data_IF_517106948177
#
_entry.id   IF_517106948177
#
_cell.length_a   1.000
_cell.length_b   1.000
_cell.length_c   1.000
_cell.angle_alpha   90.00
_cell.angle_beta   90.00
_cell.angle_gamma   90.00
#
_symmetry.space_group_name_H-M   'P 1'
#
loop_
_entity.id
_entity.type
_entity.pdbx_description
1 polymer ?
#
# COMPACT_ATOMS: atom_id res chain seq x y z
N UNK A 1 21.70 2.91 -10.05
CA UNK A 1 22.53 2.06 -9.35
C UNK A 1 21.86 0.74 -8.62
N UNK A 2 21.22 0.37 -9.50
CA UNK A 2 20.15 -0.93 -9.26
C UNK A 2 20.81 -1.96 -9.72
N UNK A 3 21.73 -2.32 -10.06
CA UNK A 3 22.33 -3.37 -11.23
C UNK A 3 24.10 -2.78 -10.92
N UNK A 4 24.59 -4.17 -10.48
CA UNK A 4 25.81 -4.21 -9.87
C UNK A 4 26.68 -5.04 -10.58
N UNK A 5 27.75 -4.83 -11.71
CA UNK A 5 28.79 -5.51 -12.08
C UNK A 5 29.35 -6.18 -11.40
N UNK A 6 29.67 -7.65 -11.48
CA UNK A 6 30.64 -8.45 -10.65
C UNK A 6 30.85 -9.69 -12.34
N UNK A 7 32.45 -9.55 -12.20
CA UNK A 7 33.04 -9.92 -13.30
C UNK A 7 32.66 -10.37 -14.78
N UNK A 8 32.45 -9.23 -15.41
CA UNK A 8 32.62 -9.17 -16.65
C UNK A 8 31.72 -10.03 -17.98
N UNK A 9 30.41 -10.92 -17.29
CA UNK A 9 29.47 -11.50 -17.67
C UNK A 9 28.20 -11.69 -17.17
N UNK A 10 27.97 -11.29 -16.22
CA UNK A 10 26.80 -10.94 -15.47
C UNK A 10 26.03 -9.97 -15.30
N UNK A 11 24.76 -10.30 -15.39
CA UNK A 11 23.86 -9.05 -15.24
C UNK A 11 22.88 -9.52 -14.21
N UNK A 12 22.83 -9.27 -12.94
CA UNK A 12 22.38 -9.98 -11.80
C UNK A 12 21.17 -8.15 -11.70
N UNK A 13 20.25 -8.98 -11.31
CA UNK A 13 18.89 -7.66 -10.79
C UNK A 13 18.74 -7.93 -9.25
N UNK A 14 19.71 -7.13 -8.50
CA UNK A 14 19.47 -7.59 -6.92
C UNK A 14 18.07 -6.90 -6.45
N UNK A 15 17.19 -7.89 -5.87
CA UNK A 15 16.21 -7.66 -5.31
C UNK A 15 15.83 -7.13 -4.01
N UNK A 16 16.69 -6.97 -3.53
CA UNK A 16 17.11 -5.89 -1.87
C UNK A 16 17.30 -4.48 -2.49
N UNK A 17 17.82 -3.95 -3.73
CA UNK A 17 18.12 -2.71 -3.96
C UNK A 17 17.10 -1.94 -5.11
N UNK A 18 15.74 -3.58 -5.35
CA UNK A 18 14.68 -3.20 -6.05
C UNK A 18 13.92 -2.91 -5.01
N UNK A 19 13.51 -3.74 -3.77
CA UNK A 19 12.71 -3.39 -2.96
C UNK A 19 12.92 -2.18 -2.11
N UNK A 20 14.27 -1.91 -1.98
CA UNK A 20 14.21 -0.11 -1.25
C UNK A 20 13.54 0.42 -2.01
N UNK A 21 13.54 0.55 -3.65
CA UNK A 21 13.43 1.76 -4.52
C UNK A 21 12.20 1.76 -4.30
N UNK A 22 11.05 0.60 -4.50
CA UNK A 22 9.57 0.40 -4.27
C UNK A 22 9.35 1.00 -3.11
N UNK A 23 9.71 0.61 -1.73
CA UNK A 23 9.48 1.06 -0.49
C UNK A 23 9.30 2.80 -0.67
N UNK A 24 10.81 3.14 -1.53
CA UNK A 24 11.01 4.76 -1.34
C UNK A 24 9.86 5.57 -2.14
N UNK A 25 9.20 4.61 -3.31
CA UNK A 25 8.76 5.37 -4.27
C UNK A 25 6.90 5.08 -3.74
N UNK A 26 6.73 3.90 -3.19
CA UNK A 26 5.29 3.48 -2.91
C UNK A 26 5.15 3.72 -1.05
N UNK A 27 6.00 4.06 -0.36
CA UNK A 27 5.74 4.21 0.92
C UNK A 27 5.23 3.06 1.55
N UNK A 28 5.13 1.85 1.28
CA UNK A 28 4.68 0.90 1.97
C UNK A 28 5.62 -0.51 2.20
N UNK A 29 5.61 -0.62 2.90
CA UNK A 29 6.66 -1.73 3.72
C UNK A 29 6.48 -3.11 2.60
N UNK A 30 7.46 -3.94 1.96
CA UNK A 30 7.22 -4.66 1.47
C UNK A 30 7.21 -5.84 2.24
N UNK A 31 6.66 -7.33 1.78
CA UNK A 31 6.66 -8.66 2.11
C UNK A 31 7.54 -9.32 1.45
N UNK A 32 8.74 -9.82 2.03
CA UNK A 32 9.61 -11.08 1.22
C UNK A 32 9.10 -12.23 1.22
N UNK A 33 9.53 -12.54 -0.12
CA UNK A 33 9.41 -14.22 0.06
C UNK A 33 10.56 -14.18 -0.58
N UNK A 34 11.34 -15.09 -0.98
CA UNK A 34 12.97 -15.36 -1.43
C UNK A 34 12.32 -16.59 -2.80
N UNK A 35 12.62 -16.65 -3.59
CA UNK A 35 12.57 -17.53 -4.43
C UNK A 35 14.03 -16.87 -5.93
N UNK A 36 14.60 -17.91 -6.24
CA UNK A 36 15.68 -17.68 -7.34
C UNK A 36 15.38 -18.40 -8.23
N UNK A 37 15.44 -18.06 -9.50
CA UNK A 37 15.06 -18.26 -11.08
C UNK A 37 16.22 -18.20 -11.63
N UNK A 38 17.10 -19.70 -11.86
CA UNK A 38 18.41 -19.67 -12.64
C UNK A 38 17.97 -20.19 -13.94
N UNK A 39 18.44 -19.67 -15.04
CA UNK A 39 18.33 -20.12 -16.42
C UNK A 39 19.39 -20.48 -17.14
N UNK A 40 20.27 -21.73 -16.98
CA UNK A 40 21.28 -22.42 -17.76
C UNK A 40 20.87 -23.27 -18.91
N UNK A 41 21.93 -22.90 -20.24
CA UNK A 41 22.27 -23.15 -21.48
C UNK A 41 22.09 -24.55 -21.27
N UNK A 42 21.09 -25.47 -21.83
CA UNK A 42 21.11 -26.60 -22.07
C UNK A 42 19.97 -28.05 -21.83
N UNK A 43 19.10 -27.41 -20.61
CA UNK A 43 17.94 -28.32 -20.05
C UNK A 43 16.72 -28.38 -20.95
N UNK A 44 16.46 -29.29 -21.73
CA UNK A 44 15.16 -29.86 -22.82
C UNK A 44 13.74 -29.57 -21.68
N UNK A 45 13.03 -29.24 -22.42
CA UNK A 45 11.14 -28.06 -22.25
C UNK A 45 10.27 -29.89 -21.61
N UNK A 46 10.74 -31.13 -21.24
CA UNK A 46 10.18 -32.14 -20.94
C UNK A 46 9.79 -32.54 -19.85
N UNK A 47 10.03 -31.63 -18.45
CA UNK A 47 9.60 -32.27 -16.99
C UNK A 47 9.38 -31.83 -16.21
N UNK A 48 8.40 -30.77 -16.44
CA UNK A 48 7.44 -29.94 -15.38
C UNK A 48 6.23 -29.55 -15.35
N UNK A 49 5.81 -31.20 -15.73
CA UNK A 49 3.83 -31.49 -15.30
C UNK A 49 3.93 -32.16 -13.90
N UNK A 50 4.59 -31.49 -12.99
CA UNK A 50 4.58 -31.81 -11.45
C UNK A 50 4.31 -30.95 -10.57
N UNK A 51 3.88 -29.90 -11.37
CA UNK A 51 3.05 -29.14 -9.85
C UNK A 51 1.40 -28.99 -10.07
N UNK A 52 0.98 -29.92 -9.83
CA UNK A 52 -0.59 -30.06 -8.79
C UNK A 52 -0.70 -29.05 -7.74
N UNK A 53 -1.08 -27.95 -7.65
CA UNK A 53 -1.31 -26.89 -6.60
C UNK A 53 -2.78 -27.28 -6.92
N UNK A 54 -3.55 -27.46 -6.26
CA UNK A 54 -4.95 -27.33 -6.21
C UNK A 54 -5.74 -26.35 -6.56
N UNK A 55 -7.19 -26.71 -7.34
CA UNK A 55 -8.56 -25.84 -7.69
C UNK A 55 -8.44 -24.10 -7.27
N UNK A 56 -7.39 -23.61 -7.27
CA UNK A 56 -7.28 -21.85 -6.72
C UNK A 56 -8.31 -21.59 -7.88
N UNK A 57 -9.33 -21.16 -7.67
CA UNK A 57 -10.33 -19.98 -8.08
C UNK A 57 -9.72 -18.76 -8.80
N UNK A 58 -9.24 -18.45 -9.77
CA UNK A 58 -8.50 -18.05 -10.73
C UNK A 58 -9.40 -16.91 -10.88
N UNK A 59 -10.25 -16.05 -10.01
CA UNK A 59 -10.46 -14.76 -10.56
C UNK A 59 -10.37 -13.55 -11.73
N UNK A 60 -10.55 -13.28 -12.24
CA UNK A 60 -9.87 -12.79 -13.69
C UNK A 60 -10.40 -11.31 -13.68
N UNK A 61 -10.11 -10.43 -12.37
CA UNK A 61 -10.60 -9.08 -12.38
C UNK A 61 -10.43 -8.03 -13.01
N UNK A 62 -11.02 -6.98 -14.53
CA UNK A 62 -10.46 -6.09 -14.66
C UNK A 62 -10.08 -5.06 -14.08
N UNK A 63 -8.55 -4.51 -14.54
CA UNK A 63 -7.78 -3.50 -13.69
C UNK A 63 -8.40 -2.32 -13.27
N UNK A 64 -9.12 -1.78 -14.37
CA UNK A 64 -10.15 -0.68 -13.90
C UNK A 64 -11.15 -0.77 -13.00
N UNK A 65 -11.91 -2.47 -12.48
CA UNK A 65 -12.57 -2.70 -11.50
C UNK A 65 -11.56 -2.08 -9.81
N UNK A 66 -10.82 -2.83 -10.08
CA UNK A 66 -9.92 -2.87 -8.75
C UNK A 66 -9.57 -1.19 -8.72
N UNK A 67 -9.05 -0.72 -9.87
CA UNK A 67 -8.70 0.73 -9.45
C UNK A 67 -9.73 1.60 -9.37
N UNK A 68 -10.74 1.56 -9.75
CA UNK A 68 -12.38 2.54 -9.37
C UNK A 68 -12.52 1.97 -7.42
N UNK A 69 -12.34 0.56 -7.19
CA UNK A 69 -12.27 0.22 -5.60
C UNK A 69 -11.31 1.09 -5.05
N UNK A 70 -10.50 1.37 -5.26
CA UNK A 70 -9.12 2.34 -4.75
C UNK A 70 -9.58 3.75 -5.08
N UNK A 71 -10.17 4.22 -5.74
CA UNK A 71 -10.74 5.84 -6.05
C UNK A 71 -11.36 5.91 -4.97
N UNK A 72 -12.36 5.06 -4.73
CA UNK A 72 -13.71 4.96 -3.89
C UNK A 72 -13.23 4.82 -2.45
N UNK A 73 -12.20 4.11 -1.97
CA UNK A 73 -11.44 3.93 -0.90
C UNK A 73 -10.76 5.29 -0.35
N UNK A 74 -10.02 5.99 -1.41
CA UNK A 74 -9.65 7.25 -1.41
C UNK A 74 -10.36 8.54 -1.33
N UNK A 75 -11.59 8.03 -1.77
CA UNK A 75 -12.35 9.49 -1.41
C UNK A 75 -12.97 9.57 0.04
N UNK A 76 -13.27 8.17 0.99
CA UNK A 76 -13.27 8.24 2.16
C UNK A 76 -12.43 8.39 2.98
N UNK A 77 -11.32 8.96 2.45
CA UNK A 77 -10.31 9.63 3.39
C UNK A 77 -10.84 11.00 3.63
N UNK A 78 -11.37 11.57 3.29
CA UNK A 78 -12.14 12.91 3.26
C UNK A 78 -12.67 13.02 3.98
N UNK A 79 -13.96 11.66 4.41
CA UNK A 79 -14.51 11.86 5.40
C UNK A 79 -14.37 10.98 6.70
N UNK A 80 -13.34 10.49 6.83
CA UNK A 80 -12.25 10.09 7.90
C UNK A 80 -11.70 11.25 8.64
N UNK A 81 -11.21 11.98 7.41
CA UNK A 81 -10.97 13.81 7.73
C UNK A 81 -11.69 14.53 8.68
N UNK A 82 -13.33 14.96 8.09
CA UNK A 82 -14.07 15.41 8.56
C UNK A 82 -14.36 14.85 9.77
N UNK A 83 -14.73 13.28 10.00
CA UNK A 83 -15.39 12.60 11.29
C UNK A 83 -14.35 12.83 12.24
N UNK A 84 -12.92 12.53 11.72
CA UNK A 84 -11.87 13.21 12.90
C UNK A 84 -12.04 14.78 13.52
N UNK A 85 -12.15 15.80 12.74
CA UNK A 85 -12.26 16.96 12.85
C UNK A 85 -13.90 17.09 14.16
N UNK A 86 -14.84 16.75 13.58
CA UNK A 86 -15.95 17.00 14.07
C UNK A 86 -16.36 16.33 15.72
N UNK A 87 -15.58 14.92 15.69
CA UNK A 87 -14.78 14.48 16.98
C UNK A 87 -14.31 15.51 17.86
N UNK A 88 -13.15 16.51 17.51
CA UNK A 88 -12.39 17.30 18.17
C UNK A 88 -13.30 18.37 18.48
N UNK A 89 -14.03 18.76 17.38
CA UNK A 89 -15.26 20.02 17.57
C UNK A 89 -16.05 19.56 18.73
N UNK A 90 -16.93 18.49 18.85
CA UNK A 90 -17.47 18.04 19.63
C UNK A 90 -16.60 18.18 21.44
N UNK A 91 -15.34 17.68 21.57
CA UNK A 91 -14.86 17.59 22.39
C UNK A 91 -14.57 18.87 23.45
N UNK A 92 -14.11 19.71 22.46
CA UNK A 92 -14.05 21.05 22.38
C UNK A 92 -15.13 21.97 23.19
N UNK A 93 -16.68 22.02 22.56
CA UNK A 93 -17.77 22.29 22.79
C UNK A 93 -17.98 21.74 24.05
N UNK A 94 -17.93 20.39 24.42
CA UNK A 94 -17.85 19.81 25.67
C UNK A 94 -16.69 20.67 26.96
N UNK A 95 -15.55 20.72 26.31
CA UNK A 95 -14.65 21.24 27.38
C UNK A 95 -15.21 23.03 27.48
N UNK A 96 -15.86 23.54 26.95
CA UNK A 96 -16.29 24.92 26.97
C UNK A 96 -17.23 24.92 27.58
N UNK A 97 -18.11 23.64 27.34
CA UNK A 97 -19.83 23.55 28.38
C UNK A 97 -19.16 23.28 29.78
N UNK A 98 -18.53 22.78 30.46
CA UNK A 98 -17.38 22.66 31.45
C UNK A 98 -17.16 23.92 32.06
N UNK A 99 -16.44 24.79 31.42
CA UNK A 99 -15.69 26.03 31.91
C UNK A 99 -16.70 26.81 32.09
N UNK A 100 -18.13 26.74 31.18
CA UNK A 100 -19.32 27.85 31.57
C UNK A 100 -20.22 27.09 32.40
N UNK A 101 -19.88 26.04 32.85
CA UNK A 101 -21.14 25.25 34.31
C UNK A 101 -20.04 26.25 35.60
N UNK A 102 -18.66 26.02 35.83
CA UNK A 102 -18.00 26.47 36.70
C UNK A 102 -17.52 27.98 36.63
N UNK A 103 -18.29 28.44 35.85
CA UNK A 103 -18.32 30.14 36.08
C UNK A 103 -19.99 30.58 36.55
N UNK A 104 -20.78 30.01 36.30
CA UNK A 104 -22.18 30.13 36.28
C UNK A 104 -22.35 29.54 37.71
N UNK A 105 -21.54 28.70 38.42
CA UNK A 105 -21.47 28.47 39.89
C UNK A 105 -20.69 29.46 40.75
N UNK A 106 -19.73 30.40 40.07
CA UNK A 106 -19.00 31.95 40.83
C UNK A 106 -20.26 32.65 40.95
N UNK A 107 -21.16 33.29 39.38
CA UNK A 107 -21.75 34.24 39.82
C UNK A 107 -23.24 33.98 40.53
N UNK A 108 -24.15 32.65 40.46
CA UNK A 108 -25.36 32.52 41.14
C UNK A 108 -25.30 32.37 42.68
N UNK A 109 -26.15 33.04 43.75
CA UNK A 109 -26.64 33.31 44.72
C UNK A 109 -27.74 31.38 44.88
N UNK A 110 -27.57 30.69 46.27
CA UNK A 110 -27.52 29.66 46.33
C UNK A 110 -29.73 30.30 46.56
N UNK A 111 -30.17 30.42 45.41
CA UNK A 111 -31.78 30.66 45.35
C UNK A 111 -32.87 29.59 44.88
N UNK A 112 -33.78 28.95 45.18
CA UNK A 112 -34.45 28.71 44.48
C UNK A 112 -34.43 28.02 43.11
N UNK A 113 -34.75 29.22 42.51
CA UNK A 113 -34.28 29.77 40.36
C UNK A 113 -33.17 28.75 40.38
N UNK A 114 -32.05 29.05 41.10
CA UNK A 114 -30.84 28.73 40.68
C UNK A 114 -30.64 26.76 40.78
N UNK A 115 -31.58 26.19 41.98
CA UNK A 115 -31.06 24.70 41.89
C UNK A 115 -32.55 24.26 40.73
N UNK A 116 -33.13 24.92 40.10
CA UNK A 116 -33.92 24.58 38.98
C UNK A 116 -33.23 24.53 37.81
N UNK A 117 -32.39 25.55 37.71
CA UNK A 117 -31.54 25.68 36.61
C UNK A 117 -29.88 24.70 36.64
N UNK A 118 -29.66 24.60 37.67
CA UNK A 118 -28.80 23.58 38.21
C UNK A 118 -29.01 21.92 37.63
N UNK A 119 -30.35 21.82 38.05
CA UNK A 119 -30.78 20.59 37.52
C UNK A 119 -31.01 20.36 35.98
N UNK A 120 -31.02 21.39 35.22
CA UNK A 120 -31.00 21.24 33.87
C UNK A 120 -29.58 21.78 33.30
N UNK A 121 -28.57 22.30 33.56
CA UNK A 121 -27.54 22.15 33.41
C UNK A 121 -26.71 20.41 33.09
N UNK A 122 -26.67 20.09 34.70
CA UNK A 122 -26.95 18.02 35.31
C UNK A 122 -27.56 17.78 34.16
N UNK A 123 -28.43 18.20 33.68
CA UNK A 123 -29.25 17.25 32.26
C UNK A 123 -28.72 17.16 31.23
N UNK A 124 -28.28 18.27 30.35
CA UNK A 124 -27.36 19.25 29.49
C UNK A 124 -26.31 18.26 29.34
N UNK A 125 -25.37 18.06 30.48
CA UNK A 125 -24.38 17.98 30.92
C UNK A 125 -23.70 16.02 30.62
N UNK A 126 -24.92 15.71 31.23
CA UNK A 126 -25.42 14.26 31.07
C UNK A 126 -25.87 13.94 29.07
N UNK A 127 -26.38 14.54 29.11
CA UNK A 127 -26.00 13.87 27.30
C UNK A 127 -25.45 14.60 26.68
N UNK A 128 -24.45 15.90 26.71
CA UNK A 128 -23.25 16.21 25.85
C UNK A 128 -22.26 15.06 26.18
N UNK A 129 -22.00 14.86 27.55
CA UNK A 129 -21.14 13.54 27.74
C UNK A 129 -21.33 12.23 27.01
N UNK A 130 -22.84 12.05 27.04
CA UNK A 130 -22.89 10.83 25.90
C UNK A 130 -22.56 11.21 24.32
N UNK A 131 -22.98 11.93 23.96
CA UNK A 131 -22.83 12.74 22.44
C UNK A 131 -21.14 12.68 22.33
N UNK A 132 -20.38 13.27 22.93
CA UNK A 132 -19.28 12.78 23.26
C UNK A 132 -18.54 11.86 23.33
N UNK A 133 -18.98 10.94 23.82
CA UNK A 133 -18.22 9.69 24.00
C UNK A 133 -18.40 8.83 22.44
N UNK A 134 -19.95 9.09 22.30
CA UNK A 134 -20.60 8.09 21.27
C UNK A 134 -19.80 8.46 19.55
N UNK A 135 -19.72 9.80 19.26
CA UNK A 135 -18.96 10.76 18.58
C UNK A 135 -17.31 10.02 18.48
N UNK A 136 -16.58 10.54 19.45
CA UNK A 136 -15.71 9.39 19.63
C UNK A 136 -15.16 8.11 19.02
N UNK A 137 -16.20 7.36 20.01
CA UNK A 137 -16.66 6.18 19.17
C UNK A 137 -16.91 5.95 17.45
N UNK A 138 -17.61 6.57 17.06
CA UNK A 138 -18.01 6.27 15.82
C UNK A 138 -16.51 6.93 14.93
N UNK A 139 -16.47 8.11 14.91
CA UNK A 139 -14.92 8.16 14.66
C UNK A 139 -13.96 7.15 14.66
N UNK A 140 -13.38 6.44 16.10
CA UNK A 140 -12.70 6.03 15.58
C UNK A 140 -12.82 4.62 15.23
N UNK A 141 -14.30 4.03 15.35
CA UNK A 141 -14.74 3.02 14.48
C UNK A 141 -14.58 3.07 12.54
N UNK A 142 -14.90 4.32 11.91
CA UNK A 142 -15.11 4.66 10.76
C UNK A 142 -13.56 5.21 10.62
N UNK A 143 -12.68 5.23 11.13
CA UNK A 143 -11.32 5.83 10.65
C UNK A 143 -10.39 4.08 11.06
N UNK A 144 -11.02 3.02 11.51
CA UNK A 144 -10.45 1.50 11.39
C UNK A 144 -10.98 0.58 10.28
N UNK A 145 -12.38 1.30 9.98
CA UNK A 145 -12.82 0.87 8.38
C UNK A 145 -12.51 1.10 7.32
N UNK A 146 -12.30 2.45 7.37
CA UNK A 146 -11.63 3.22 6.19
C UNK A 146 -9.81 3.04 5.77
N UNK A 147 -8.98 2.72 6.84
CA UNK A 147 -7.79 2.34 6.86
C UNK A 147 -7.46 0.82 6.61
N UNK A 148 -8.42 0.01 7.23
CA UNK A 148 -8.67 -1.81 6.44
C UNK A 148 -9.13 -1.93 5.23
N UNK A 149 -9.89 -0.95 4.61
CA UNK A 149 -10.24 -0.71 3.26
C UNK A 149 -9.44 -0.66 2.78
N UNK A 150 -8.17 0.31 2.92
CA UNK A 150 -7.50 1.05 1.93
C UNK A 150 -6.54 -0.11 1.68
N UNK A 151 -6.33 -0.56 2.99
CA UNK A 151 -4.71 -1.54 2.85
C UNK A 151 -5.79 -2.89 1.65
N UNK A 152 -6.52 -2.94 2.54
CA UNK A 152 -7.19 -4.66 1.88
C UNK A 152 -7.10 -4.33 0.22
N UNK A 153 -7.94 -3.03 -0.52
CA UNK A 153 -7.61 -1.96 -1.65
C UNK A 153 -6.65 -2.21 -2.29
N UNK A 154 -5.04 -2.14 -1.45
CA UNK A 154 -4.49 -2.01 -1.85
C UNK A 154 -3.17 -3.13 -2.19
N UNK A 155 -3.41 -4.47 -1.24
CA UNK A 155 -3.30 -5.71 -1.22
C UNK A 155 -3.36 -6.61 -2.88
N UNK A 156 -4.77 -5.90 -3.41
CA UNK A 156 -5.60 -6.72 -4.46
C UNK A 156 -4.91 -6.28 -5.87
N UNK A 157 -4.42 -5.28 -5.61
CA UNK A 157 -3.87 -4.29 -6.62
C UNK A 157 -1.80 -5.06 -6.68
N UNK A 158 -1.63 -5.61 -5.62
CA UNK A 158 -0.26 -6.13 -5.37
C UNK A 158 -0.11 -7.53 -6.91
N UNK A 159 1.66 -7.69 -7.27
CA UNK A 159 1.57 -8.60 -8.14
C UNK A 159 2.80 -8.75 -8.04
N UNK A 160 3.24 -9.65 -8.54
CA UNK A 160 4.18 -10.47 -8.07
C UNK A 160 5.45 -9.61 -9.28
N UNK A 161 6.61 -9.01 -9.03
CA UNK A 161 7.51 -9.12 -9.93
C UNK A 161 7.58 -9.89 -11.51
N UNK A 162 7.82 -10.81 -11.02
CA UNK A 162 7.78 -12.22 -12.49
C UNK A 162 6.94 -11.56 -13.39
N UNK A 163 5.94 -11.54 -13.27
CA UNK A 163 4.58 -10.81 -14.33
C UNK A 163 4.61 -10.31 -15.06
N UNK A 164 5.79 -9.26 -15.22
CA UNK A 164 6.33 -7.78 -15.87
C UNK A 164 7.44 -8.76 -16.40
N UNK A 165 8.41 -9.80 -16.03
CA UNK A 165 9.58 -9.88 -16.81
C UNK A 165 9.45 -11.30 -17.03
N UNK A 166 8.04 -12.37 -17.74
CA UNK A 166 7.98 -13.03 -18.12
C UNK A 166 8.84 -13.29 -19.51
N UNK A 167 9.06 -11.57 -20.38
CA UNK A 167 9.65 -11.68 -22.05
C UNK A 167 11.06 -11.44 -21.69
N UNK A 168 11.73 -11.41 -20.68
CA UNK A 168 12.96 -10.65 -20.17
C UNK A 168 13.99 -11.66 -21.35
N UNK A 169 13.68 -12.91 -20.78
CA UNK A 169 14.73 -14.06 -21.57
C UNK A 169 15.12 -14.02 -22.70
N UNK A 170 13.83 -13.64 -23.31
CA UNK A 170 13.59 -13.85 -24.70
C UNK A 170 13.93 -12.82 -25.65
N UNK A 171 14.08 -11.53 -24.68
CA UNK A 171 14.24 -10.12 -25.01
C UNK A 171 15.81 -10.26 -25.01
N UNK A 172 16.13 -10.69 -24.30
CA UNK A 172 18.18 -10.51 -23.58
C UNK A 172 18.64 -11.83 -24.63
N UNK A 173 18.23 -12.66 -24.84
CA UNK A 173 18.70 -13.72 -25.89
C UNK A 173 18.57 -13.48 -27.48
N UNK A 174 17.66 -12.51 -27.77
CA UNK A 174 17.55 -12.04 -29.11
C UNK A 174 18.60 -10.97 -29.44
N UNK A 175 18.68 -10.20 -28.18
CA UNK A 175 19.80 -8.87 -28.57
C UNK A 175 20.98 -9.37 -28.64
N UNK A 176 21.42 -10.19 -27.17
CA UNK A 176 22.63 -11.14 -27.41
C UNK A 176 22.74 -11.67 -28.84
N UNK A 177 21.71 -12.23 -29.54
CA UNK A 177 22.41 -12.75 -30.80
C UNK A 177 22.60 -12.03 -31.73
N UNK A 178 21.51 -11.01 -31.86
CA UNK A 178 21.88 -10.35 -32.61
C UNK A 178 22.89 -9.36 -32.35
N UNK A 179 23.95 -8.81 -31.50
CA UNK A 179 25.01 -8.22 -31.42
C UNK A 179 26.63 -9.38 -31.09
N UNK A 180 26.21 -10.31 -31.41
CA UNK A 180 27.38 -11.81 -31.15
C UNK A 180 27.71 -11.79 -29.88
N UNK A 181 27.52 -11.23 -28.88
CA UNK A 181 27.94 -11.38 -27.47
C UNK A 181 27.12 -12.32 -26.95
N UNK A 182 27.61 -13.10 -25.77
CA UNK A 182 27.35 -14.07 -24.78
C UNK A 182 26.80 -13.90 -23.79
N UNK A 183 25.65 -13.72 -23.48
CA UNK A 183 25.18 -13.36 -22.22
C UNK A 183 24.10 -14.33 -21.39
N UNK A 184 24.59 -14.56 -20.10
CA UNK A 184 23.68 -15.12 -19.40
C UNK A 184 22.89 -14.42 -18.15
N UNK A 185 21.28 -14.53 -18.30
CA UNK A 185 20.68 -13.67 -17.22
C UNK A 185 19.93 -14.19 -16.19
N UNK A 186 20.23 -13.33 -14.92
CA UNK A 186 20.00 -14.18 -13.49
C UNK A 186 18.68 -13.02 -13.12
N UNK A 187 17.77 -13.70 -12.83
CA UNK A 187 16.52 -13.16 -12.08
C UNK A 187 16.43 -13.40 -10.63
N UNK A 188 16.90 -12.52 -9.87
CA UNK A 188 16.78 -12.68 -8.09
C UNK A 188 15.20 -11.61 -7.78
N UNK A 189 14.49 -12.43 -7.02
CA UNK A 189 13.41 -11.79 -6.39
C UNK A 189 12.16 -11.45 -7.23
N UNK A 190 11.93 -12.21 -8.48
CA UNK A 190 10.80 -12.54 -9.11
C UNK A 190 9.41 -12.44 -8.11
N UNK A 191 9.51 -13.04 -6.75
CA UNK A 191 8.12 -12.99 -5.85
C UNK A 191 8.28 -11.81 -5.20
N UNK A 192 9.00 -11.11 -5.12
CA UNK A 192 8.16 -9.92 -4.68
C UNK A 192 7.62 -9.00 -5.33
N UNK A 193 6.18 -9.00 -4.11
CA UNK A 193 4.89 -8.63 -4.75
C UNK A 193 4.74 -6.83 -4.58
N UNK A 194 4.35 -6.15 -5.15
CA UNK A 194 4.51 -4.20 -5.52
C UNK A 194 3.32 -4.46 -6.45
N UNK A 195 2.77 -3.05 -6.42
CA UNK A 195 1.66 -2.08 -6.98
C UNK A 195 1.91 -2.62 -8.53
N UNK A 196 0.90 -3.28 -8.95
CA UNK A 196 0.56 -3.47 -10.49
C UNK A 196 1.17 -2.55 -11.76
N UNK A 197 0.33 -0.85 -11.43
CA UNK A 197 0.67 0.11 -11.92
C UNK A 197 2.38 0.47 -12.27
N UNK A 198 2.83 0.52 -10.58
CA UNK A 198 4.33 0.75 -10.60
C UNK A 198 5.03 -0.58 -11.63
N UNK A 199 4.86 -1.38 -11.44
CA UNK A 199 5.39 -2.71 -12.21
C UNK A 199 5.04 -2.54 -13.82
N UNK A 200 4.02 -1.94 -14.24
CA UNK A 200 3.71 -1.59 -15.41
C UNK A 200 4.68 -0.89 -15.92
N UNK A 201 4.68 0.42 -15.14
CA UNK A 201 5.69 2.05 -15.96
C UNK A 201 6.72 1.57 -15.38
N UNK A 202 7.41 0.77 -14.60
CA UNK A 202 8.85 0.41 -14.60
C UNK A 202 9.82 -0.73 -16.21
N UNK A 203 8.67 -1.32 -16.22
CA UNK A 203 8.93 -1.94 -17.37
C UNK A 203 9.55 -1.91 -18.73
N UNK A 204 9.43 -0.48 -19.57
CA UNK A 204 9.89 0.10 -20.73
C UNK A 204 11.72 0.45 -19.91
N UNK A 205 11.43 1.14 -18.83
CA UNK A 205 13.02 1.43 -18.19
C UNK A 205 13.67 0.19 -17.93
N UNK A 206 13.45 -0.56 -17.53
CA UNK A 206 13.68 -1.70 -17.17
C UNK A 206 14.42 -2.35 -18.57
N UNK A 207 13.87 -2.75 -19.83
CA UNK A 207 13.96 -3.30 -20.62
C UNK A 207 15.67 -2.24 -21.95
N UNK A 208 15.09 -0.67 -21.15
CA UNK A 208 15.99 0.17 -21.55
C UNK A 208 17.43 -0.25 -21.01
N UNK A 209 17.10 -0.43 -19.63
CA UNK A 209 18.32 -0.70 -18.58
C UNK A 209 19.48 -1.73 -19.46
N UNK A 210 18.20 -3.16 -19.28
CA UNK A 210 18.95 -4.39 -20.10
C UNK A 210 19.62 -4.17 -21.33
N UNK A 211 18.97 -3.21 -22.37
CA UNK A 211 19.64 -3.04 -23.32
C UNK A 211 20.98 -2.46 -23.32
N UNK A 212 21.16 -1.81 -22.68
CA UNK A 212 22.05 -0.53 -22.45
C UNK A 212 23.94 -1.75 -21.99
N UNK A 213 23.14 -2.79 -21.12
CA UNK A 213 24.23 -3.17 -20.56
C UNK A 213 24.84 -4.05 -21.60
N UNK A 214 23.65 -4.80 -22.69
CA UNK A 214 24.00 -5.54 -23.33
C UNK A 214 24.89 -4.96 -24.69
N UNK A 215 24.61 -3.65 -24.69
CA UNK A 215 25.18 -2.98 -25.92
C UNK A 215 26.34 -2.53 -25.97
N UNK A 216 26.66 -1.46 -24.13
CA UNK A 216 27.70 -1.01 -23.66
C UNK A 216 28.49 -1.46 -22.70
N UNK A 217 27.62 -2.08 -21.38
CA UNK A 217 28.48 -2.77 -20.79
C UNK A 217 29.16 -4.30 -20.55
N UNK A 218 28.63 -4.83 -21.40
CA UNK A 218 29.69 -5.89 -21.91
C UNK A 218 30.72 -5.91 -23.05
N UNK A 219 31.44 -5.79 -22.69
CA UNK A 219 33.60 -5.29 -23.26
C UNK A 219 34.12 -6.65 -22.97
#
# INVERSE_FOLDING_TARGET
MLLSPLDGKEITIDGNKVSNLIERLSGIKTMRIYDTISFTRGESLLNKEAILMSDTDVVRIPLARISSLLLQAEELLSVKLLSSQHSADIREVADMFELFKNELKKVCSKDESFNRVEGHIKSMERRLLTIKKSVQQYSRSLNRMVDNLLDDTKMVMMSPFSTVLEGFPLLVRNISNEQGKAVDLIIQGGGIEADRRILEGIKDPLIHIVRNCIDHGIE
#
